data_IF_287147262348
#
_entry.id   IF_287147262348
#
_cell.length_a   1.000
_cell.length_b   1.000
_cell.length_c   1.000
_cell.angle_alpha   90.00
_cell.angle_beta   90.00
_cell.angle_gamma   90.00
#
_symmetry.space_group_name_H-M   'P 1'
#
loop_
_entity.id
_entity.type
_entity.pdbx_description
1 polymer ?
#
# COMPACT_ATOMS: atom_id res chain seq x y z
N UNK A 1 -22.50 3.36 4.23
CA UNK A 1 -22.03 4.92 3.79
C UNK A 1 -22.50 5.02 2.35
N UNK A 2 -22.74 6.44 1.73
CA UNK A 2 -23.37 6.46 0.44
C UNK A 2 -22.38 6.24 -0.77
N UNK A 3 -21.14 5.86 -1.01
CA UNK A 3 -20.48 5.36 -1.73
C UNK A 3 -20.54 3.76 -2.37
N UNK A 4 -21.87 3.06 -1.42
CA UNK A 4 -21.53 1.73 -1.42
C UNK A 4 -22.19 0.89 -2.70
N UNK A 5 -22.83 1.87 -3.81
CA UNK A 5 -23.85 1.85 -4.66
C UNK A 5 -23.43 1.48 -6.38
N UNK A 6 -21.96 0.69 -6.32
CA UNK A 6 -22.10 0.21 -7.73
C UNK A 6 -20.69 -0.66 -8.19
N UNK A 7 -19.40 -0.70 -7.30
CA UNK A 7 -18.38 -1.59 -7.49
C UNK A 7 -18.33 -2.64 -6.80
N UNK A 8 -18.51 -3.97 -6.99
CA UNK A 8 -18.18 -5.03 -6.03
C UNK A 8 -16.74 -4.82 -5.69
N UNK A 9 -16.75 -5.47 -4.31
CA UNK A 9 -15.25 -4.77 -3.54
C UNK A 9 -14.22 -6.09 -4.21
N UNK A 10 -13.47 -5.15 -4.60
CA UNK A 10 -12.21 -5.60 -4.93
C UNK A 10 -12.01 -6.97 -4.35
N UNK A 11 -11.36 -8.28 -4.33
CA UNK A 11 -10.80 -9.59 -3.54
C UNK A 11 -9.60 -9.29 -2.82
N UNK A 12 -9.52 -9.55 -1.77
CA UNK A 12 -8.37 -9.20 -0.69
C UNK A 12 -7.11 -9.27 -1.45
N UNK A 13 -6.93 -10.61 -2.39
CA UNK A 13 -5.86 -10.75 -2.61
C UNK A 13 -5.06 -9.59 -3.53
N UNK A 14 -6.10 -8.82 -4.06
CA UNK A 14 -5.97 -7.68 -5.10
C UNK A 14 -5.86 -6.26 -4.32
N UNK A 15 -6.99 -6.63 -3.60
CA UNK A 15 -6.95 -5.01 -2.50
C UNK A 15 -5.81 -4.84 -1.89
N UNK A 16 -5.31 -5.94 -1.09
CA UNK A 16 -4.04 -5.53 0.03
C UNK A 16 -3.09 -5.25 -0.76
N UNK A 17 -2.54 -6.53 -1.88
CA UNK A 17 -1.24 -5.77 -2.99
C UNK A 17 -1.46 -3.89 -3.54
N UNK A 18 -2.74 -3.88 -4.13
CA UNK A 18 -2.41 -3.03 -4.17
C UNK A 18 -2.47 -1.31 -3.29
N UNK A 19 -3.25 -1.50 -2.40
CA UNK A 19 -3.12 -0.78 -1.22
C UNK A 19 -1.35 -0.20 -0.46
N UNK A 20 -1.06 -1.50 -0.54
CA UNK A 20 0.60 -1.29 0.09
C UNK A 20 1.46 -0.70 -1.08
N UNK A 21 0.93 -1.14 -2.20
CA UNK A 21 1.72 -0.78 -3.59
C UNK A 21 1.56 1.02 -3.72
N UNK A 22 0.04 1.76 -3.55
CA UNK A 22 -0.22 3.06 -3.34
C UNK A 22 0.71 3.61 -1.84
N UNK A 23 0.25 3.20 -1.11
CA UNK A 23 1.35 3.78 0.38
C UNK A 23 2.57 3.74 -0.26
N UNK A 24 3.26 2.44 -0.59
CA UNK A 24 4.88 3.07 -0.98
C UNK A 24 4.91 4.20 -2.06
N UNK A 25 4.45 4.17 -3.06
CA UNK A 25 4.53 5.14 -4.19
C UNK A 25 3.82 6.85 -2.83
N UNK A 26 2.81 6.43 -2.30
CA UNK A 26 2.72 8.12 -1.93
C UNK A 26 3.64 8.38 -0.41
N UNK A 27 4.54 7.49 -0.09
CA UNK A 27 5.63 7.74 0.75
C UNK A 27 7.07 8.41 0.11
N UNK A 28 7.61 7.35 -0.41
CA UNK A 28 8.40 7.30 -1.46
C UNK A 28 8.03 8.44 -2.80
N UNK A 29 6.94 9.03 -2.80
CA UNK A 29 6.88 9.55 -4.50
C UNK A 29 8.01 10.84 -4.18
N UNK A 30 7.10 11.57 -3.12
CA UNK A 30 7.08 13.20 -2.62
C UNK A 30 8.86 12.87 -2.21
N UNK A 31 9.26 12.07 -1.36
CA UNK A 31 11.11 12.34 -0.74
C UNK A 31 12.09 11.97 -1.99
N UNK A 32 11.13 10.99 -2.84
CA UNK A 32 12.04 11.06 -4.10
C UNK A 32 12.53 12.14 -5.23
N UNK A 33 10.61 12.81 -4.91
CA UNK A 33 11.29 13.99 -5.92
C UNK A 33 11.92 15.05 -5.36
N UNK A 34 11.98 15.27 -4.14
CA UNK A 34 12.58 16.33 -3.66
C UNK A 34 14.02 15.82 -3.27
N UNK A 35 14.68 14.66 -3.66
CA UNK A 35 16.20 14.18 -3.85
C UNK A 35 16.41 13.57 -2.22
N UNK A 36 15.83 13.48 -1.52
CA UNK A 36 15.75 13.08 -0.37
C UNK A 36 15.84 11.87 0.18
N UNK A 37 15.42 10.76 -1.19
CA UNK A 37 15.94 9.05 -0.92
C UNK A 37 15.64 9.26 -2.56
N UNK A 38 16.23 7.68 -3.04
CA UNK A 38 16.24 6.93 -3.92
C UNK A 38 16.17 5.34 -3.92
N UNK A 39 14.81 5.15 -4.30
CA UNK A 39 14.76 3.62 -3.95
C UNK A 39 15.16 2.53 -4.58
N UNK A 40 15.79 3.12 -6.05
CA UNK A 40 16.77 2.27 -6.98
C UNK A 40 17.88 2.09 -6.76
N UNK A 41 18.34 2.58 -5.64
CA UNK A 41 19.60 2.67 -5.93
C UNK A 41 19.87 1.68 -4.34
N UNK A 42 18.74 1.40 -3.71
CA UNK A 42 18.65 0.84 -2.28
C UNK A 42 18.97 -0.49 -2.33
N UNK A 43 19.73 -1.21 -1.42
CA UNK A 43 20.23 -2.72 -1.55
C UNK A 43 19.00 -3.74 -0.95
N UNK A 44 18.83 -4.82 -1.20
CA UNK A 44 17.62 -5.85 -0.68
C UNK A 44 16.51 -5.75 0.07
N UNK A 45 17.82 -5.43 1.31
CA UNK A 45 17.17 -5.41 2.91
C UNK A 45 16.85 -4.14 2.95
N UNK A 46 17.13 -3.08 2.57
CA UNK A 46 16.21 -2.14 2.48
C UNK A 46 15.52 -2.01 1.83
N UNK A 47 15.00 -2.61 0.85
CA UNK A 47 13.76 -2.34 -0.31
C UNK A 47 12.59 -3.16 0.73
N UNK A 48 13.47 -4.60 1.57
CA UNK A 48 12.47 -5.51 1.81
C UNK A 48 11.94 -5.18 3.20
N UNK A 49 12.57 -4.04 3.97
CA UNK A 49 12.84 -3.48 5.26
C UNK A 49 11.05 -2.17 5.18
N UNK A 50 10.98 -1.59 3.59
CA UNK A 50 10.12 -0.46 3.44
C UNK A 50 9.14 -1.58 2.85
N UNK A 51 9.09 -2.57 2.06
CA UNK A 51 7.70 -2.83 1.55
C UNK A 51 6.78 -4.14 2.20
N UNK A 52 7.80 -4.98 2.87
CA UNK A 52 7.16 -5.46 4.10
C UNK A 52 6.00 -5.25 4.84
N UNK A 53 6.68 -4.12 5.49
CA UNK A 53 5.53 -3.62 6.32
C UNK A 53 3.98 -2.97 5.76
N UNK A 54 4.30 -2.17 4.99
CA UNK A 54 3.53 -1.59 3.91
C UNK A 54 2.52 -2.71 3.28
N UNK A 55 2.95 -3.85 2.80
CA UNK A 55 2.08 -4.60 2.38
C UNK A 55 0.63 -5.44 3.47
N UNK A 56 1.88 -5.45 4.53
CA UNK A 56 0.99 -6.23 5.83
C UNK A 56 0.07 -4.92 6.42
N UNK A 57 0.28 -3.36 6.10
CA UNK A 57 -0.43 -2.61 6.41
C UNK A 57 -1.97 -2.38 5.34
N UNK A 58 -1.64 -2.29 4.12
CA UNK A 58 -2.80 -2.52 3.05
C UNK A 58 -3.04 -3.79 3.17
N UNK A 59 -2.71 -4.83 3.76
CA UNK A 59 -3.79 -6.52 3.81
C UNK A 59 -4.94 -6.05 5.01
N UNK A 60 -3.84 -5.50 6.51
CA UNK A 60 -4.59 -5.39 7.85
C UNK A 60 -5.60 -4.87 7.28
N UNK A 61 -4.99 -2.90 6.45
CA UNK A 61 -6.08 -2.63 6.54
C UNK A 61 -7.85 -2.90 5.60
N UNK A 62 -7.64 -3.91 4.29
CA UNK A 62 -8.45 -4.37 3.61
C UNK A 62 -9.46 -5.12 4.65
N UNK A 63 -8.86 -6.17 5.08
CA UNK A 63 -9.27 -7.23 6.32
C UNK A 63 -10.51 -6.54 7.43
N UNK A 64 -10.11 -5.16 8.07
CA UNK A 64 -10.53 -4.50 9.00
C UNK A 64 -11.82 -4.22 8.37
N UNK A 65 -11.50 -3.25 7.41
CA UNK A 65 -12.53 -2.69 6.59
C UNK A 65 -13.65 -3.61 6.05
N UNK A 66 -13.39 -4.60 5.50
CA UNK A 66 -14.21 -5.82 4.91
C UNK A 66 -15.16 -5.83 6.48
N UNK A 67 -14.71 -6.56 7.33
CA UNK A 67 -15.10 -6.76 8.84
C UNK A 67 -15.83 -5.52 9.34
N UNK A 68 -15.93 -4.50 8.87
CA UNK A 68 -16.59 -3.65 9.59
C UNK A 68 -17.90 -2.92 8.77
N UNK A 69 -18.02 -3.85 7.51
CA UNK A 69 -18.62 -3.28 6.12
C UNK A 69 -19.59 -4.17 5.63
#
# INVERSE_FOLDING_TARGET
>A
GLLRRGRPPLPNPVAGPLLGAAVMAGANGPATALRLTDPTTWDTASWLSDIVPHLVYGLTTAAVYRALG
#
